data_IF_631016574504
#
_entry.id   IF_631016574504
#
_cell.length_a   1.000
_cell.length_b   1.000
_cell.length_c   1.000
_cell.angle_alpha   90.00
_cell.angle_beta   90.00
_cell.angle_gamma   90.00
#
_symmetry.space_group_name_H-M   'P 1'
#
loop_
_entity.id
_entity.type
_entity.pdbx_description
1 polymer ?
#
# COMPACT_ATOMS: atom_id res chain seq x y z
N UNK A 1 -12.13 -21.03 8.08
CA UNK A 1 -13.18 -19.99 7.71
C UNK A 1 -12.76 -18.79 7.95
N UNK A 2 -13.70 -18.19 9.23
CA UNK A 2 -13.49 -16.57 10.07
C UNK A 2 -11.82 -16.28 9.87
N UNK A 3 -11.08 -17.07 9.99
CA UNK A 3 -9.73 -15.94 9.57
C UNK A 3 -9.52 -15.62 8.09
N UNK A 4 -9.94 -16.75 7.32
CA UNK A 4 -9.72 -16.05 6.12
C UNK A 4 -10.62 -14.91 5.54
N UNK A 5 -11.76 -14.98 6.17
CA UNK A 5 -12.71 -13.31 5.89
C UNK A 5 -12.11 -12.57 6.38
N UNK A 6 -11.61 -12.75 7.50
CA UNK A 6 -10.86 -11.40 8.14
C UNK A 6 -10.01 -10.64 7.35
N UNK A 7 -8.81 -12.12 7.21
CA UNK A 7 -7.59 -11.81 6.14
C UNK A 7 -8.23 -11.10 4.86
N UNK A 8 -9.04 -11.71 4.00
CA UNK A 8 -9.82 -10.82 3.07
C UNK A 8 -10.17 -9.72 2.86
N UNK A 9 -10.95 -9.17 4.02
CA UNK A 9 -11.53 -7.99 4.62
C UNK A 9 -9.81 -7.14 4.76
N UNK A 10 -9.01 -7.75 5.36
CA UNK A 10 -7.79 -7.04 5.39
C UNK A 10 -7.24 -6.16 4.39
N UNK A 11 -6.64 -7.09 3.85
CA UNK A 11 -6.53 -8.04 2.20
C UNK A 11 -7.14 -6.52 1.37
N UNK A 12 -8.21 -6.27 1.31
CA UNK A 12 -9.14 -5.27 0.66
C UNK A 12 -8.57 -4.15 0.87
N UNK A 13 -8.81 -3.76 2.17
CA UNK A 13 -8.69 -2.63 2.93
C UNK A 13 -7.08 -2.14 3.03
N UNK A 14 -6.20 -3.14 2.59
CA UNK A 14 -4.77 -2.94 2.14
C UNK A 14 -4.32 -2.23 0.60
N UNK A 15 -5.19 -3.19 -0.54
CA UNK A 15 -5.43 -2.52 -1.59
C UNK A 15 -5.76 -1.41 -1.91
N UNK A 16 -6.90 -0.84 -0.74
CA UNK A 16 -7.92 0.27 -1.34
C UNK A 16 -6.87 1.10 -1.06
N UNK A 17 -5.96 1.50 0.41
CA UNK A 17 -4.88 2.06 1.10
C UNK A 17 -3.84 2.35 -0.22
N UNK A 18 -3.15 0.99 -0.53
CA UNK A 18 -2.33 1.24 -1.69
C UNK A 18 -2.67 1.72 -2.83
N UNK A 19 -3.99 1.39 -3.40
CA UNK A 19 -4.32 2.40 -4.61
C UNK A 19 -4.63 3.83 -4.55
N UNK A 20 -5.38 4.42 -3.05
CA UNK A 20 -5.70 5.59 -2.77
C UNK A 20 -4.06 6.44 -2.59
N UNK A 21 -2.92 6.00 -2.01
CA UNK A 21 -1.67 6.75 -2.09
C UNK A 21 -0.89 6.57 -3.57
N UNK A 22 -1.25 5.85 -3.99
CA UNK A 22 -0.84 5.73 -5.99
C UNK A 22 -1.88 6.91 -6.85
N UNK A 23 -2.53 7.12 -6.39
CA UNK A 23 -3.73 8.28 -6.88
C UNK A 23 -3.22 9.48 -6.50
N UNK A 24 -3.73 9.51 -5.34
CA UNK A 24 -3.27 10.37 -4.36
C UNK A 24 -2.02 11.25 -4.88
N UNK A 25 -1.00 10.90 -5.22
CA UNK A 25 0.80 10.95 -5.20
C UNK A 25 1.12 11.76 -6.26
N UNK A 26 0.22 11.81 -7.38
CA UNK A 26 0.43 12.74 -8.38
C UNK A 26 0.01 14.38 -7.60
N UNK A 27 -1.22 14.80 -7.04
CA UNK A 27 -1.84 15.49 -6.61
C UNK A 27 -0.87 16.40 -5.30
N UNK A 28 -0.04 15.92 -4.80
CA UNK A 28 1.03 16.62 -3.58
C UNK A 28 2.34 16.14 -4.28
N UNK A 29 3.08 15.52 -5.22
CA UNK A 29 4.08 15.65 -5.64
C UNK A 29 4.56 16.64 -6.98
N UNK A 30 5.44 17.43 -6.70
CA UNK A 30 6.21 18.51 -7.74
C UNK A 30 7.23 17.83 -8.80
N UNK A 31 6.70 17.98 -9.76
CA UNK A 31 7.87 16.95 -10.63
C UNK A 31 7.67 15.17 -11.61
N UNK A 32 8.29 14.82 -12.67
CA UNK A 32 7.88 13.53 -12.83
C UNK A 32 8.68 12.93 -12.35
N UNK A 33 9.91 13.10 -12.56
CA UNK A 33 10.75 12.39 -11.66
C UNK A 33 10.84 12.00 -10.22
N UNK A 34 10.56 12.94 -8.67
CA UNK A 34 9.99 12.89 -7.69
C UNK A 34 8.82 12.00 -7.65
N UNK A 35 7.72 11.77 -8.09
CA UNK A 35 6.98 11.05 -8.07
C UNK A 35 7.27 9.36 -9.15
N UNK A 36 8.05 9.55 -10.22
CA UNK A 36 8.49 7.80 -10.41
C UNK A 36 9.42 7.06 -9.58
N UNK A 37 10.44 8.14 -8.78
CA UNK A 37 10.80 7.73 -7.53
C UNK A 37 9.72 7.24 -6.56
N UNK A 38 8.92 8.29 -5.88
CA UNK A 38 8.48 7.95 -4.72
C UNK A 38 6.95 6.62 -5.49
N UNK A 39 6.79 6.23 -6.48
CA UNK A 39 5.97 4.98 -6.88
C UNK A 39 6.95 4.11 -6.93
N UNK A 40 8.06 3.72 -7.42
CA UNK A 40 9.35 2.94 -7.47
C UNK A 40 9.54 2.32 -6.14
N UNK A 41 9.84 3.30 -5.06
CA UNK A 41 9.92 2.88 -3.56
C UNK A 41 9.03 1.89 -2.97
N UNK A 42 7.77 2.84 -3.33
CA UNK A 42 6.46 2.73 -2.27
C UNK A 42 6.06 0.69 -3.32
N UNK A 43 6.58 1.20 -3.95
CA UNK A 43 5.93 -0.29 -5.06
C UNK A 43 7.01 -1.57 -4.76
N UNK A 44 7.97 -1.23 -4.55
CA UNK A 44 9.08 -1.69 -4.72
C UNK A 44 8.94 -2.30 -3.38
N UNK A 45 9.13 -1.67 -1.91
CA UNK A 45 8.91 -1.91 -0.71
C UNK A 45 8.05 -3.15 -0.07
N UNK A 46 6.89 -2.88 -1.07
CA UNK A 46 5.50 -3.49 -0.70
C UNK A 46 5.47 -4.65 -1.30
N UNK A 47 6.10 -4.78 -2.28
CA UNK A 47 6.45 -6.35 -3.56
C UNK A 47 7.61 -6.88 -2.23
N UNK A 48 8.57 -5.94 -1.83
CA UNK A 48 9.61 -6.83 -0.64
C UNK A 48 8.73 -7.34 0.37
N UNK A 49 8.16 -6.18 1.18
CA UNK A 49 7.23 -7.09 2.29
C UNK A 49 6.18 -8.39 2.26
N UNK A 50 5.54 -8.22 1.07
CA UNK A 50 4.65 -8.56 0.99
C UNK A 50 5.33 -10.35 0.42
N UNK A 51 6.52 -10.20 -0.16
CA UNK A 51 7.13 -11.55 -0.69
C UNK A 51 7.36 -12.05 1.07
N UNK A 52 7.92 -11.13 1.43
CA UNK A 52 8.42 -11.68 2.87
C UNK A 52 7.46 -12.59 3.32
N UNK A 53 6.16 -11.73 3.79
CA UNK A 53 5.16 -11.92 4.21
C UNK A 53 4.58 -13.51 3.57
N UNK A 54 4.65 -13.56 2.48
CA UNK A 54 4.23 -15.02 1.45
C UNK A 54 4.81 -15.89 1.98
N UNK A 55 6.45 -15.66 2.48
CA UNK A 55 6.99 -16.89 2.74
C UNK A 55 6.74 -17.70 4.23
N UNK A 56 6.07 -16.98 4.64
CA UNK A 56 5.61 -17.62 5.75
C UNK A 56 4.25 -18.45 6.37
N UNK A 57 3.76 -18.86 4.91
CA UNK A 57 2.73 -19.71 5.30
C UNK A 57 2.82 -20.73 3.76
N UNK A 58 2.59 -21.60 4.28
CA UNK A 58 2.85 -23.21 3.59
C UNK A 58 1.41 -23.65 2.37
N UNK A 59 0.14 -22.87 2.87
CA UNK A 59 -1.06 -22.99 2.36
C UNK A 59 -1.06 -21.85 1.00
N UNK A 60 -1.25 -22.06 0.04
CA UNK A 60 -1.57 -21.08 -1.38
C UNK A 60 -2.35 -20.33 -0.94
N UNK A 61 -3.76 -20.09 -0.52
CA UNK A 61 -4.68 -19.04 -0.24
C UNK A 61 -4.19 -18.22 1.25
N UNK A 62 -3.43 -18.66 2.35
CA UNK A 62 -3.01 -17.84 3.03
C UNK A 62 -1.66 -17.19 2.88
N UNK A 63 -0.82 -17.44 1.75
CA UNK A 63 0.30 -17.12 1.78
C UNK A 63 -0.20 -15.88 0.29
N UNK A 64 -0.97 -16.24 -0.58
CA UNK A 64 -1.45 -15.11 -1.35
C UNK A 64 -1.62 -13.40 -0.69
N UNK A 65 -2.63 -14.06 0.25
CA UNK A 65 -3.70 -13.35 1.27
C UNK A 65 -2.71 -12.24 1.99
N UNK A 66 -1.56 -13.11 2.65
CA UNK A 66 -0.37 -12.39 3.18
C UNK A 66 0.53 -11.71 2.43
N UNK A 67 0.71 -11.78 1.26
CA UNK A 67 1.52 -11.18 0.33
C UNK A 67 1.00 -9.73 0.18
N UNK A 68 -0.77 -10.13 -0.48
CA UNK A 68 -1.68 -8.31 -0.44
C UNK A 68 -1.79 -7.65 0.76
N UNK A 69 -1.59 -8.28 1.84
CA UNK A 69 -1.93 -7.21 2.77
C UNK A 69 -0.65 -6.92 3.04
N UNK A 70 0.95 -7.22 3.07
CA UNK A 70 2.13 -6.96 3.58
C UNK A 70 2.45 -5.55 2.48
N UNK A 71 1.77 -6.30 0.89
CA UNK A 71 2.17 -5.37 0.09
C UNK A 71 1.57 -3.90 0.76
N UNK A 72 0.01 -3.89 0.81
CA UNK A 72 -0.57 -2.84 1.09
C UNK A 72 -0.55 -2.15 2.63
N UNK A 73 -0.51 -3.02 3.76
CA UNK A 73 -0.10 -2.51 4.59
C UNK A 73 1.53 -1.26 4.67
N UNK A 74 2.17 -1.27 3.68
CA UNK A 74 3.52 -0.55 3.28
C UNK A 74 3.21 0.60 3.00
N UNK A 75 1.77 1.02 2.48
CA UNK A 75 1.45 2.25 1.72
C UNK A 75 0.67 2.99 2.54
N UNK A 76 0.15 2.09 4.12
CA UNK A 76 -0.68 3.34 5.16
C UNK A 76 -0.17 3.95 5.07
N UNK A 77 1.25 4.29 5.77
CA UNK A 77 2.18 5.55 6.23
C UNK A 77 2.01 7.03 5.03
N UNK A 78 2.14 6.32 3.99
CA UNK A 78 1.88 7.28 2.57
C UNK A 78 0.21 7.53 2.03
N UNK A 79 -0.60 6.67 2.69
CA UNK A 79 -2.23 6.91 2.73
C UNK A 79 -2.41 7.98 3.64
N UNK A 80 -1.92 7.69 4.99
CA UNK A 80 -2.25 8.84 6.16
C UNK A 80 -1.96 10.34 5.56
N UNK A 81 -0.66 10.03 5.33
CA UNK A 81 0.24 12.07 4.70
C UNK A 81 -0.39 12.58 3.96
N UNK A 82 -0.52 11.45 2.97
CA UNK A 82 -1.62 12.36 1.80
C UNK A 82 -3.31 12.69 2.16
N UNK A 83 -3.24 11.98 2.99
CA UNK A 83 -4.84 12.23 3.73
C UNK A 83 -4.70 13.58 4.45
N UNK A 84 -3.86 13.85 5.16
CA UNK A 84 -4.06 14.76 6.58
C UNK A 84 -3.42 15.94 5.11
N UNK A 85 -2.30 15.92 4.03
CA UNK A 85 -2.09 16.74 3.22
C UNK A 85 -3.82 17.72 2.50
N UNK A 86 -4.27 16.19 2.04
CA UNK A 86 -5.94 16.55 1.58
C UNK A 86 -6.42 17.74 2.47
N UNK A 87 -6.44 16.95 3.88
CA UNK A 87 -7.39 17.62 4.90
C UNK A 87 -7.20 19.33 4.96
N UNK A 88 -5.23 19.64 5.15
CA UNK A 88 -4.84 20.78 5.54
C UNK A 88 -4.65 22.01 4.19
N UNK A 89 -5.49 21.03 2.87
CA UNK A 89 -5.09 22.50 1.61
C UNK A 89 -4.21 22.57 1.41
N UNK A 90 -3.16 21.87 1.79
CA UNK A 90 -1.70 21.68 1.17
C UNK A 90 -1.52 21.06 -0.02
N UNK A 91 -0.48 22.25 -1.07
CA UNK A 91 -0.40 21.99 -2.48
C UNK A 91 0.58 20.73 -2.63
N UNK A 92 1.53 20.73 -3.77
CA UNK A 92 2.35 19.78 -3.88
C UNK A 92 3.68 20.43 -3.84
N UNK A 93 4.39 19.43 -3.17
CA UNK A 93 6.07 19.39 -2.82
C UNK A 93 6.74 19.05 -3.50
#
# INVERSE_FOLDING_TARGET
>A
MLWYLLAAIAATLAVAAAAYAHLRLPLFTAGATKLMAARAILFGLGIGCGYVGAQMYREPAASVLAFIIGFGVVHLPACGILFLKRQRGEGRS
#
